data_IF_982710989899
#
_entry.id   IF_982710989899
#
_cell.length_a   1.000
_cell.length_b   1.000
_cell.length_c   1.000
_cell.angle_alpha   90.00
_cell.angle_beta   90.00
_cell.angle_gamma   90.00
#
_symmetry.space_group_name_H-M   'P 1'
#
loop_
_entity.id
_entity.type
_entity.pdbx_description
1 polymer ?
#
# COMPACT_ATOMS: atom_id res chain seq x y z
N UNK A 1 15.58 10.84 27.40
CA UNK A 1 15.13 9.71 26.80
C UNK A 1 13.49 10.19 26.81
N UNK A 2 13.20 11.17 25.73
CA UNK A 2 12.49 11.44 25.06
C UNK A 2 11.33 9.96 24.62
N UNK A 3 10.44 9.75 25.21
CA UNK A 3 9.40 8.31 25.15
C UNK A 3 8.88 8.50 23.94
N UNK A 4 8.94 7.61 23.05
CA UNK A 4 8.33 7.06 21.89
C UNK A 4 6.41 6.99 22.49
N UNK A 5 5.38 8.17 22.60
CA UNK A 5 4.05 7.44 21.91
C UNK A 5 3.58 6.66 20.87
N UNK A 6 3.63 6.11 20.43
CA UNK A 6 2.89 5.66 19.63
C UNK A 6 1.52 5.73 19.16
N UNK A 7 0.91 6.76 19.06
CA UNK A 7 -0.63 6.25 18.93
C UNK A 7 -0.23 5.91 17.75
N UNK A 8 -1.80 5.30 17.31
CA UNK A 8 -2.75 4.49 16.18
C UNK A 8 -1.76 4.99 14.88
N UNK A 9 -1.16 6.34 14.52
CA UNK A 9 -0.82 6.71 12.96
C UNK A 9 0.29 7.78 13.28
N UNK A 10 1.25 8.23 13.92
CA UNK A 10 2.06 8.99 13.82
C UNK A 10 3.44 9.02 14.99
N UNK A 11 4.38 9.06 14.20
CA UNK A 11 5.62 8.98 14.98
C UNK A 11 6.19 10.30 14.77
N UNK A 12 7.07 11.07 16.01
CA UNK A 12 7.50 11.90 15.92
C UNK A 12 9.22 11.65 15.89
N UNK A 13 10.26 12.28 14.67
CA UNK A 13 11.45 11.58 15.33
C UNK A 13 12.29 12.76 15.68
N UNK A 14 13.23 12.75 16.72
CA UNK A 14 14.26 13.51 16.78
C UNK A 14 15.71 13.76 16.32
N UNK A 15 16.39 14.16 15.61
CA UNK A 15 17.42 14.06 15.32
C UNK A 15 18.67 14.43 16.76
N UNK A 16 19.92 13.82 16.44
CA UNK A 16 20.87 14.01 17.16
C UNK A 16 21.00 15.76 17.91
N UNK A 17 20.69 16.69 17.21
CA UNK A 17 20.80 18.13 17.67
C UNK A 17 19.83 18.59 17.38
N UNK A 18 18.54 18.07 17.96
CA UNK A 18 17.41 18.74 17.47
C UNK A 18 16.34 18.07 16.74
N UNK A 19 15.07 18.80 16.11
CA UNK A 19 14.23 18.20 15.63
C UNK A 19 14.98 18.25 14.11
N UNK A 20 15.03 17.03 13.28
CA UNK A 20 15.43 16.55 12.38
C UNK A 20 14.34 16.59 11.58
N UNK A 21 13.21 15.73 12.18
CA UNK A 21 11.65 15.66 10.86
C UNK A 21 10.49 15.21 11.71
N UNK A 22 9.78 14.75 10.42
CA UNK A 22 8.33 14.09 11.60
C UNK A 22 8.61 12.75 10.38
N UNK A 23 7.63 11.47 10.90
CA UNK A 23 7.37 10.47 10.34
C UNK A 23 5.95 10.49 10.56
N UNK A 24 4.91 10.20 9.80
CA UNK A 24 3.88 9.30 10.03
C UNK A 24 3.43 7.64 9.80
N UNK A 25 3.14 7.24 10.38
CA UNK A 25 3.29 5.70 10.24
C UNK A 25 1.95 4.93 10.13
N UNK A 26 1.61 4.14 9.64
CA UNK A 26 0.29 3.52 9.69
C UNK A 26 0.54 2.10 9.77
N UNK A 27 0.18 1.56 10.36
CA UNK A 27 -0.29 -0.33 10.37
C UNK A 27 -1.00 -0.32 9.03
N UNK A 28 -0.29 -1.34 8.13
CA UNK A 28 -0.75 -2.34 6.87
C UNK A 28 -1.61 -3.16 7.60
N UNK A 29 -2.25 -3.95 6.84
CA UNK A 29 -3.34 -5.06 7.50
C UNK A 29 -3.03 -5.90 8.81
N UNK A 30 -1.55 -6.23 8.54
CA UNK A 30 -1.34 -6.58 10.00
C UNK A 30 -0.24 -6.27 11.12
N UNK A 31 -0.05 -7.01 12.01
CA UNK A 31 0.41 -6.13 13.04
C UNK A 31 2.04 -6.11 12.81
N UNK A 32 2.82 -6.40 12.33
CA UNK A 32 4.37 -6.45 11.92
C UNK A 32 4.55 -5.62 10.57
N UNK A 33 3.66 -5.04 10.12
CA UNK A 33 4.43 -4.23 8.36
C UNK A 33 3.20 -2.45 8.59
N UNK A 34 4.31 -2.05 8.83
CA UNK A 34 4.58 -0.46 8.87
C UNK A 34 4.43 0.30 7.18
N UNK A 35 3.60 1.06 6.85
CA UNK A 35 3.36 1.98 5.73
C UNK A 35 4.18 3.62 6.80
N UNK A 36 4.85 4.38 6.08
CA UNK A 36 4.99 5.63 6.05
C UNK A 36 4.43 6.58 5.18
N UNK A 37 3.20 7.06 5.60
CA UNK A 37 2.35 7.58 4.89
C UNK A 37 2.55 9.10 4.96
N UNK A 38 3.37 9.86 5.55
CA UNK A 38 4.21 11.36 5.31
C UNK A 38 5.41 11.22 5.89
N UNK A 39 6.04 12.34 5.54
CA UNK A 39 7.40 12.31 5.97
C UNK A 39 7.85 13.71 5.54
N UNK A 40 7.91 14.46 6.64
CA UNK A 40 8.27 15.60 6.90
C UNK A 40 9.75 16.07 7.41
N UNK A 41 10.79 17.09 6.39
CA UNK A 41 11.73 17.66 7.31
C UNK A 41 12.10 18.94 7.67
N UNK A 42 12.95 19.35 8.77
CA UNK A 42 13.09 20.49 9.16
C UNK A 42 13.55 21.14 8.28
N UNK A 43 12.79 22.46 8.97
CA UNK A 43 13.36 23.86 7.39
C UNK A 43 14.52 23.99 7.39
N UNK A 44 15.82 23.74 6.22
CA UNK A 44 17.26 24.02 6.14
C UNK A 44 17.73 22.69 6.27
N UNK A 45 17.30 21.82 6.25
CA UNK A 45 17.46 19.80 6.39
C UNK A 45 17.95 19.86 5.08
N UNK A 46 18.85 18.58 4.99
CA UNK A 46 19.50 17.83 3.30
C UNK A 46 18.50 16.81 3.37
N UNK A 47 17.71 16.97 2.20
CA UNK A 47 16.87 15.56 2.03
C UNK A 47 17.30 14.80 2.07
N UNK A 48 18.69 14.31 1.33
CA UNK A 48 19.14 12.91 0.88
C UNK A 48 19.94 12.72 2.49
N UNK A 49 20.43 13.44 3.01
CA UNK A 49 20.93 13.07 4.24
C UNK A 49 20.33 13.12 5.74
N UNK A 50 19.66 14.36 5.58
CA UNK A 50 18.78 13.85 6.55
C UNK A 50 17.64 13.02 6.61
N UNK A 51 17.24 12.74 5.84
CA UNK A 51 15.92 11.95 5.24
C UNK A 51 16.17 10.53 5.24
N UNK A 52 18.07 10.41 4.85
CA UNK A 52 18.04 8.80 5.17
C UNK A 52 18.43 8.36 6.77
N UNK A 53 18.84 9.69 7.40
CA UNK A 53 19.28 9.35 9.14
C UNK A 53 18.07 8.97 9.66
N UNK A 54 16.31 9.61 9.38
CA UNK A 54 15.65 10.10 9.55
C UNK A 54 14.60 8.62 9.43
N UNK A 55 14.87 8.07 8.24
CA UNK A 55 14.72 6.64 7.64
C UNK A 55 15.29 5.53 8.33
N UNK A 56 16.48 5.76 8.34
CA UNK A 56 17.11 4.75 9.16
C UNK A 56 16.83 4.75 10.27
N UNK A 57 17.05 5.80 11.47
CA UNK A 57 16.29 5.65 13.06
C UNK A 57 14.73 5.25 13.02
N UNK A 58 14.17 5.23 12.27
CA UNK A 58 12.71 4.71 11.64
C UNK A 58 12.54 3.20 11.68
N UNK A 59 13.89 2.95 10.69
CA UNK A 59 14.01 1.43 10.78
C UNK A 59 14.59 0.19 12.06
N UNK A 60 15.55 1.35 12.74
CA UNK A 60 15.51 0.55 14.21
C UNK A 60 14.93 1.23 15.39
N UNK A 61 13.78 1.39 15.55
CA UNK A 61 12.42 2.16 15.70
C UNK A 61 11.53 0.51 15.47
N UNK A 62 11.67 0.38 14.17
CA UNK A 62 10.46 -0.56 14.04
C UNK A 62 10.90 -2.47 14.42
N UNK A 63 12.46 -2.39 13.94
CA UNK A 63 13.06 -3.42 14.58
C UNK A 63 12.86 -3.41 16.40
N UNK A 64 12.61 -2.66 16.98
CA UNK A 64 12.68 -2.77 18.25
C UNK A 64 11.05 -3.17 18.69
N UNK A 65 10.42 -2.83 17.81
CA UNK A 65 9.04 -2.85 17.75
C UNK A 65 8.23 -4.14 17.17
N UNK A 66 9.17 -4.71 16.84
CA UNK A 66 8.53 -6.33 16.52
C UNK A 66 7.90 -6.06 15.11
N UNK A 67 8.35 -4.88 14.26
CA UNK A 67 7.60 -4.63 12.79
C UNK A 67 8.64 -5.14 12.18
N UNK A 68 8.71 -5.89 10.99
CA UNK A 68 9.09 -7.07 10.10
C UNK A 68 9.51 -5.89 8.77
N UNK A 69 8.66 -5.21 7.98
CA UNK A 69 8.73 -4.83 6.67
C UNK A 69 8.31 -3.05 7.21
N UNK A 70 9.08 -2.03 6.18
CA UNK A 70 8.31 -0.93 5.96
C UNK A 70 8.17 -0.60 4.87
N UNK A 71 7.06 -0.10 4.79
CA UNK A 71 6.80 0.85 3.10
C UNK A 71 7.04 2.03 2.95
N UNK A 72 7.34 2.51 1.97
CA UNK A 72 7.41 4.38 1.44
C UNK A 72 7.10 4.13 -0.07
N UNK A 73 6.34 5.28 -0.24
CA UNK A 73 5.90 5.64 -1.07
C UNK A 73 6.00 7.25 -1.62
N UNK A 74 7.23 7.17 -2.46
CA UNK A 74 7.87 8.27 -3.16
C UNK A 74 7.34 8.91 -4.35
N UNK A 75 6.91 10.31 -4.67
CA UNK A 75 6.91 10.34 -6.19
C UNK A 75 8.28 10.75 -6.99
N UNK A 76 8.11 10.40 -8.04
CA UNK A 76 9.24 9.90 -9.02
C UNK A 76 10.07 11.10 -9.42
N UNK A 77 11.08 10.66 -9.15
CA UNK A 77 12.30 11.91 -9.04
C UNK A 77 11.99 12.71 -7.61
N UNK A 78 11.40 12.91 -7.01
CA UNK A 78 12.11 13.35 -5.70
C UNK A 78 13.28 13.12 -5.14
N UNK A 79 14.34 13.71 -5.02
CA UNK A 79 15.56 13.39 -3.50
C UNK A 79 15.34 12.60 -2.55
N UNK A 80 13.96 12.32 -2.24
CA UNK A 80 14.00 11.37 -0.66
C UNK A 80 14.25 9.88 -1.38
N UNK A 81 13.84 9.71 -2.81
CA UNK A 81 14.41 8.33 -3.11
C UNK A 81 15.80 8.20 -3.09
N UNK A 82 16.68 9.14 -3.37
CA UNK A 82 18.06 8.71 -2.79
C UNK A 82 18.07 8.62 -1.23
N UNK A 83 17.42 9.24 -0.43
CA UNK A 83 17.56 9.00 0.71
C UNK A 83 17.27 7.70 0.88
N UNK A 84 16.07 7.34 0.52
CA UNK A 84 15.41 6.40 0.64
C UNK A 84 16.81 4.90 0.61
N UNK A 85 17.07 5.04 -0.79
CA UNK A 85 18.38 4.02 -1.10
C UNK A 85 19.47 4.02 -0.27
N UNK A 86 19.76 5.13 0.30
CA UNK A 86 21.04 5.48 1.47
C UNK A 86 20.53 4.79 2.86
N UNK A 87 19.69 5.04 2.77
CA UNK A 87 18.77 3.78 4.32
C UNK A 87 18.87 2.86 4.25
N UNK A 88 18.90 2.12 2.94
CA UNK A 88 18.56 0.61 2.76
C UNK A 88 17.64 0.10 2.58
N UNK A 89 16.49 1.08 1.45
CA UNK A 89 15.11 0.71 1.42
C UNK A 89 15.29 0.55 -0.43
N UNK A 90 14.88 -0.58 -0.48
CA UNK A 90 14.70 -0.81 -1.93
C UNK A 90 13.47 -0.98 -2.83
N UNK A 91 13.58 -0.49 -3.84
CA UNK A 91 12.76 0.08 -5.11
C UNK A 91 11.87 -1.98 -4.82
N UNK A 92 10.71 -2.02 -4.96
CA UNK A 92 9.89 -2.69 -5.13
C UNK A 92 9.28 -2.44 -6.71
N UNK A 93 8.77 -1.55 -6.85
CA UNK A 93 8.05 -1.62 -8.15
C UNK A 93 7.79 0.04 -8.26
N UNK A 94 7.59 0.59 -9.62
CA UNK A 94 6.86 1.75 -9.59
C UNK A 94 5.24 2.04 -10.00
N UNK A 95 4.74 3.12 -9.36
CA UNK A 95 3.13 2.65 -9.65
C UNK A 95 2.72 4.15 -10.09
N UNK A 96 1.79 4.17 -11.26
CA UNK A 96 0.80 4.62 -11.56
C UNK A 96 -0.04 5.48 -10.89
N UNK A 97 -0.80 7.10 -10.50
CA UNK A 97 -1.88 7.10 -9.46
C UNK A 97 -2.96 7.20 -11.44
N UNK A 98 -4.05 6.54 -11.77
CA UNK A 98 -5.06 6.70 -12.13
C UNK A 98 -5.91 7.09 -11.87
N UNK A 99 -7.01 7.83 -12.35
CA UNK A 99 -8.02 9.05 -11.56
C UNK A 99 -9.06 8.94 -12.73
N UNK A 100 -10.49 8.95 -12.69
CA UNK A 100 -11.78 9.07 -13.33
C UNK A 100 -12.02 10.34 -13.26
N UNK A 101 -12.21 11.77 -14.40
CA UNK A 101 -12.72 12.77 -14.46
C UNK A 101 -14.03 12.43 -13.51
N UNK A 102 -14.22 13.98 -13.11
CA UNK A 102 -15.54 13.87 -12.49
C UNK A 102 -16.60 13.73 -13.60
N UNK A 103 -16.23 14.65 -14.63
CA UNK A 103 -17.32 14.88 -15.67
C UNK A 103 -18.12 13.79 -16.25
N UNK A 104 -17.43 12.96 -15.71
CA UNK A 104 -18.06 11.71 -16.36
C UNK A 104 -19.73 10.30 -15.29
N UNK A 105 -19.55 11.40 -14.75
CA UNK A 105 -20.38 10.64 -13.72
C UNK A 105 -21.90 10.47 -14.19
N UNK A 106 -22.27 11.01 -15.21
CA UNK A 106 -23.42 10.34 -15.56
C UNK A 106 -23.41 9.82 -16.85
N UNK A 107 -21.88 9.06 -17.22
CA UNK A 107 -22.44 8.71 -18.50
C UNK A 107 -22.34 6.85 -18.02
N UNK A 108 -22.27 6.79 -16.96
CA UNK A 108 -22.63 5.42 -16.32
C UNK A 108 -24.37 4.84 -16.28
N UNK A 109 -24.47 4.13 -17.76
CA UNK A 109 -25.82 3.72 -17.09
C UNK A 109 -25.64 2.68 -16.08
N UNK A 110 -27.00 2.85 -15.07
CA UNK A 110 -26.97 1.56 -14.12
C UNK A 110 -26.39 -0.01 -14.83
N UNK A 111 -25.46 0.11 -15.52
CA UNK A 111 -24.71 -1.27 -15.48
C UNK A 111 -25.47 -2.30 -14.32
N UNK A 112 -26.12 -2.96 -14.84
CA UNK A 112 -26.43 -4.15 -13.90
C UNK A 112 -25.99 -4.32 -12.54
N UNK A 113 -26.84 -4.49 -10.93
CA UNK A 113 -26.72 -4.64 -9.90
C UNK A 113 -25.75 -6.25 -9.72
N UNK A 114 -25.00 -5.63 -8.67
CA UNK A 114 -23.77 -6.79 -8.54
C UNK A 114 -24.16 -8.24 -8.72
N UNK A 115 -25.12 -8.39 -8.73
CA UNK A 115 -25.18 -10.10 -8.90
C UNK A 115 -25.44 -10.16 -10.64
N UNK A 116 -25.57 -9.33 -11.33
CA UNK A 116 -25.28 -9.86 -12.90
C UNK A 116 -23.89 -9.31 -13.43
N UNK A 117 -22.84 -8.66 -12.98
CA UNK A 117 -21.74 -8.55 -13.30
C UNK A 117 -20.68 -9.55 -12.61
N UNK A 118 -21.24 -10.80 -12.22
CA UNK A 118 -20.85 -12.02 -11.90
C UNK A 118 -19.41 -12.06 -10.48
N UNK A 119 -19.58 -10.43 -10.09
CA UNK A 119 -18.79 -10.06 -8.81
C UNK A 119 -19.48 -10.54 -7.73
N UNK A 120 -18.79 -10.88 -6.79
CA UNK A 120 -19.55 -11.12 -5.50
C UNK A 120 -18.48 -11.19 -4.59
N UNK A 121 -18.51 -11.24 -3.17
CA UNK A 121 -17.88 -10.66 -2.35
C UNK A 121 -16.85 -11.79 -1.88
N UNK A 122 -15.89 -11.56 -1.49
CA UNK A 122 -14.92 -12.29 -0.90
C UNK A 122 -15.17 -12.68 0.37
N UNK A 123 -15.25 -14.69 0.63
CA UNK A 123 -15.41 -15.12 1.59
C UNK A 123 -13.69 -16.02 1.92
N UNK A 124 -13.98 -16.55 3.23
CA UNK A 124 -12.62 -16.70 3.74
C UNK A 124 -11.65 -17.51 3.31
N UNK A 125 -12.67 -18.85 2.44
CA UNK A 125 -12.30 -19.64 1.89
C UNK A 125 -11.82 -19.46 0.28
N UNK A 126 -12.47 -18.68 0.26
CA UNK A 126 -11.56 -17.88 -1.30
C UNK A 126 -9.79 -17.48 -1.46
N UNK A 127 -9.51 -17.23 0.22
CA UNK A 127 -7.89 -16.69 0.16
C UNK A 127 -6.99 -17.54 -0.61
N UNK A 128 -7.27 -18.50 -0.06
CA UNK A 128 -6.40 -19.42 -1.44
C UNK A 128 -6.16 -19.52 -2.77
N UNK A 129 -7.33 -19.03 -2.88
CA UNK A 129 -7.28 -19.37 -5.00
C UNK A 129 -6.65 -17.64 -4.87
N UNK A 130 -6.97 -16.63 -4.43
CA UNK A 130 -7.09 -15.28 -3.76
C UNK A 130 -5.78 -15.11 -3.93
N UNK A 131 -4.73 -15.89 -3.80
CA UNK A 131 -3.25 -15.93 -2.94
C UNK A 131 -2.79 -16.52 -4.04
N UNK A 132 -3.17 -17.68 -5.08
CA UNK A 132 -2.83 -18.26 -6.23
C UNK A 132 -2.65 -17.21 -7.62
N UNK A 133 -3.41 -16.71 -7.25
CA UNK A 133 -3.74 -15.48 -8.11
C UNK A 133 -2.57 -14.35 -8.32
N UNK A 134 -2.60 -13.87 -6.65
CA UNK A 134 -1.62 -13.19 -6.25
C UNK A 134 0.12 -13.96 -6.73
N UNK A 135 0.36 -14.95 -6.77
CA UNK A 135 1.29 -15.35 -7.31
C UNK A 135 1.75 -15.73 -8.39
N UNK A 136 0.43 -15.47 -9.57
CA UNK A 136 0.64 -15.46 -10.68
C UNK A 136 0.67 -13.88 -11.52
N UNK A 137 0.00 -12.93 -11.43
CA UNK A 137 -0.60 -11.62 -11.48
C UNK A 137 1.37 -10.78 -10.96
N UNK A 138 1.72 -11.61 -10.16
CA UNK A 138 2.57 -10.33 -8.88
C UNK A 138 4.38 -11.04 -9.39
N UNK A 139 5.15 -10.14 -10.12
CA UNK A 139 6.41 -10.29 -10.02
C UNK A 139 7.24 -11.25 -8.60
N UNK A 140 8.16 -12.35 -8.77
CA UNK A 140 8.83 -12.82 -7.87
C UNK A 140 9.37 -11.58 -6.94
N UNK A 141 10.16 -10.80 -7.61
CA UNK A 141 10.82 -10.02 -6.44
C UNK A 141 10.00 -8.86 -6.09
N UNK A 142 8.76 -8.49 -6.25
CA UNK A 142 7.70 -7.87 -5.97
C UNK A 142 7.55 -8.94 -4.24
N UNK A 143 6.97 -10.32 -4.50
CA UNK A 143 6.51 -11.01 -3.48
C UNK A 143 7.79 -11.52 -2.22
N UNK A 144 8.65 -11.82 -2.84
CA UNK A 144 9.64 -11.91 -1.70
C UNK A 144 9.71 -10.84 -0.54
N UNK A 145 9.58 -9.37 -1.14
CA UNK A 145 8.87 -8.34 0.01
C UNK A 145 7.82 -8.11 0.80
N UNK A 146 6.69 -8.43 -0.33
CA UNK A 146 5.42 -7.73 0.00
C UNK A 146 4.84 -9.28 1.07
N UNK A 147 5.13 -10.43 0.36
CA UNK A 147 5.07 -11.77 1.04
C UNK A 147 4.69 -12.72 0.58
N UNK A 148 5.69 -14.08 0.49
CA UNK A 148 5.73 -15.00 0.15
C UNK A 148 4.60 -16.65 0.33
N UNK A 149 4.13 -16.07 1.42
CA UNK A 149 2.87 -16.74 2.27
C UNK A 149 1.74 -15.94 2.28
N UNK A 150 0.53 -16.69 2.19
CA UNK A 150 -0.87 -16.29 2.35
C UNK A 150 -0.64 -15.07 3.57
N UNK A 151 -0.21 -15.61 4.87
CA UNK A 151 -0.69 -14.42 6.04
C UNK A 151 0.38 -13.44 5.81
N UNK A 152 1.40 -13.26 5.19
CA UNK A 152 2.79 -12.13 5.22
C UNK A 152 1.76 -11.47 3.99
N UNK A 153 1.54 -12.31 2.99
CA UNK A 153 0.35 -11.09 1.69
C UNK A 153 -0.63 -10.77 2.24
N UNK A 154 -1.30 -11.28 3.20
CA UNK A 154 -2.75 -10.15 4.10
C UNK A 154 -2.07 -9.43 4.89
N UNK A 155 -1.00 -9.40 5.31
CA UNK A 155 -0.60 -8.68 6.21
C UNK A 155 0.02 -6.87 5.81
N UNK A 156 0.74 -7.36 4.51
CA UNK A 156 1.54 -6.70 3.47
C UNK A 156 0.32 -5.81 2.66
N UNK A 157 -1.03 -6.33 2.95
CA UNK A 157 -2.05 -5.78 1.49
C UNK A 157 -2.51 -4.05 2.50
N UNK A 158 -1.98 -3.17 1.63
CA UNK A 158 -2.36 -1.72 1.71
C UNK A 158 -3.43 -1.64 2.43
N UNK A 159 -4.14 -0.38 3.82
CA UNK A 159 -5.75 0.00 3.59
C UNK A 159 -5.14 1.00 2.55
N UNK A 160 -6.53 0.62 1.91
CA UNK A 160 -6.76 1.49 0.75
C UNK A 160 -6.62 3.77 1.42
N UNK A 161 -5.81 4.10 0.66
CA UNK A 161 -5.51 5.52 1.43
C UNK A 161 -6.89 6.48 1.52
N UNK A 162 -6.83 6.48 2.47
CA UNK A 162 -7.90 7.65 3.00
C UNK A 162 -7.06 8.92 2.94
N UNK A 163 -7.82 9.81 2.25
CA UNK A 163 -7.35 10.82 1.77
C UNK A 163 -6.32 11.79 2.55
N UNK A 164 -5.21 11.80 1.66
CA UNK A 164 -4.07 12.66 2.40
C UNK A 164 -4.30 13.68 2.98
N UNK A 165 -4.28 13.69 4.32
CA UNK A 165 -3.79 15.36 5.08
C UNK A 165 -2.77 16.16 4.42
N UNK A 166 -2.99 17.09 4.32
CA UNK A 166 -2.83 18.54 3.22
C UNK A 166 -1.16 19.09 4.18
N UNK A 167 -1.76 19.00 5.52
CA UNK A 167 -0.98 19.30 6.30
C UNK A 167 -0.86 18.36 7.66
N UNK A 168 0.58 18.88 8.78
CA UNK A 168 0.87 18.02 9.73
C UNK A 168 -0.39 18.17 10.76
N UNK A 169 -0.92 19.27 10.92
CA UNK A 169 -1.90 19.81 11.51
C UNK A 169 -3.33 18.44 11.27
N UNK A 170 -3.76 18.73 10.28
CA UNK A 170 -4.52 17.90 9.78
C UNK A 170 -3.86 16.00 9.96
N UNK A 171 -2.96 16.12 9.95
CA UNK A 171 -2.15 14.09 10.82
C UNK A 171 -2.59 14.44 12.60
N UNK A 172 -2.07 15.15 12.89
CA UNK A 172 -2.18 15.27 14.70
C UNK A 172 -3.26 15.32 15.15
N UNK A 173 -4.25 15.72 14.02
CA UNK A 173 -5.74 16.27 14.87
C UNK A 173 -6.84 14.89 14.08
N UNK A 174 -6.89 14.18 13.24
CA UNK A 174 -7.51 12.67 12.94
C UNK A 174 -8.28 12.40 14.01
N UNK A 175 -9.12 12.47 13.98
CA UNK A 175 -10.28 11.55 14.77
C UNK A 175 -10.85 10.54 13.61
N UNK A 176 -10.55 9.23 13.74
CA UNK A 176 -10.93 8.12 12.79
C UNK A 176 -12.04 8.68 12.19
N UNK A 177 -12.37 8.86 10.70
CA UNK A 177 -13.14 8.35 10.04
C UNK A 177 -14.50 7.65 9.93
N UNK A 178 -15.23 7.93 10.86
CA UNK A 178 -16.22 6.71 10.40
C UNK A 178 -16.95 6.69 9.10
N UNK A 179 -17.02 5.71 8.81
CA UNK A 179 -18.97 5.66 7.42
C UNK A 179 -18.24 5.82 6.02
N UNK A 180 -16.97 5.38 5.73
CA UNK A 180 -16.67 4.64 4.39
C UNK A 180 -17.25 3.47 4.15
N UNK A 181 -18.01 2.90 3.26
CA UNK A 181 -18.26 1.66 2.64
C UNK A 181 -16.85 0.90 2.04
N UNK A 182 -16.59 -0.07 2.71
CA UNK A 182 -15.49 -0.57 1.89
C UNK A 182 -15.45 -2.34 2.11
N UNK A 183 -14.72 -2.98 1.57
CA UNK A 183 -14.90 -4.25 0.66
C UNK A 183 -13.50 -4.89 -0.12
N UNK A 184 -13.96 -6.39 0.02
CA UNK A 184 -13.46 -6.99 -0.64
C UNK A 184 -14.90 -8.09 -1.55
N UNK A 185 -13.77 -8.28 -3.00
CA UNK A 185 -14.62 -8.79 -3.91
C UNK A 185 -14.21 -9.46 -5.17
N UNK A 186 -14.76 -10.87 -5.59
CA UNK A 186 -13.75 -11.27 -6.67
C UNK A 186 -15.01 -11.47 -7.61
N UNK A 187 -14.53 -11.71 -9.07
CA UNK A 187 -15.32 -11.97 -9.74
C UNK A 187 -14.59 -13.45 -10.73
N UNK A 188 -15.50 -14.69 -10.65
CA UNK A 188 -15.85 -16.02 -10.77
C UNK A 188 -15.77 -15.97 -12.29
N UNK A 189 -14.69 -16.68 -12.72
CA UNK A 189 -14.53 -17.81 -14.06
C UNK A 189 -14.42 -18.99 -13.83
N UNK A 190 -14.63 -19.81 -14.95
CA UNK A 190 -14.78 -20.99 -15.35
C UNK A 190 -13.78 -21.95 -14.39
N UNK A 191 -12.49 -21.55 -14.48
CA UNK A 191 -11.70 -22.44 -13.60
C UNK A 191 -11.59 -22.00 -12.73
N UNK A 192 -12.15 -20.80 -11.76
CA UNK A 192 -11.55 -20.05 -10.58
C UNK A 192 -11.28 -18.49 -10.67
N UNK A 193 -10.95 -18.14 -9.61
CA UNK A 193 -11.17 -16.60 -9.61
C UNK A 193 -10.60 -15.58 -10.48
N UNK A 194 -11.18 -14.90 -11.75
CA UNK A 194 -10.00 -13.94 -12.99
C UNK A 194 -9.89 -13.07 -12.20
N UNK A 195 -10.75 -12.35 -11.55
CA UNK A 195 -10.46 -10.61 -10.84
C UNK A 195 -10.76 -10.82 -9.43
N UNK A 196 -10.27 -9.70 -8.41
CA UNK A 196 -9.91 -9.76 -7.24
C UNK A 196 -9.65 -8.06 -6.84
N UNK A 197 -10.90 -7.55 -6.31
CA UNK A 197 -10.53 -5.79 -5.86
C UNK A 197 -10.84 -5.84 -4.40
N UNK A 198 -9.86 -4.64 -4.08
CA UNK A 198 -10.38 -4.11 -2.69
C UNK A 198 -10.74 -2.37 -3.15
N UNK A 199 -11.73 -2.14 -1.91
CA UNK A 199 -12.40 -0.78 -2.53
C UNK A 199 -12.65 0.17 -1.32
N UNK A 200 -12.77 1.02 -0.94
CA UNK A 200 -13.00 1.76 0.18
C UNK A 200 -13.68 3.55 -0.40
N UNK A 201 -14.63 3.46 0.18
CA UNK A 201 -15.33 4.86 -0.36
C UNK A 201 -15.29 5.97 0.72
N UNK A 202 -14.30 6.82 0.61
CA UNK A 202 -13.82 7.63 1.13
C UNK A 202 -14.01 8.95 0.78
N UNK A 203 -14.71 10.13 1.82
CA UNK A 203 -15.03 11.21 1.27
C UNK A 203 -15.28 11.80 -0.31
N UNK A 204 -16.12 10.91 -0.61
CA UNK A 204 -16.84 11.41 -2.31
C UNK A 204 -15.87 10.40 -3.11
N UNK A 205 -14.74 9.81 -2.69
CA UNK A 205 -14.25 9.28 -3.93
C UNK A 205 -13.86 7.80 -3.44
N UNK A 206 -13.92 6.73 -4.43
CA UNK A 206 -13.30 5.07 -4.45
C UNK A 206 -12.31 5.06 -4.74
N UNK A 207 -11.41 4.59 -3.92
CA UNK A 207 -10.46 3.80 -3.50
C UNK A 207 -10.35 2.59 -3.49
N UNK A 208 -9.61 2.29 -4.84
CA UNK A 208 -9.86 0.45 -5.11
C UNK A 208 -8.02 0.10 -5.42
N UNK A 209 -8.19 -0.82 -4.98
CA UNK A 209 -6.53 -2.06 -6.03
C UNK A 209 -7.55 -3.07 -6.36
N UNK A 210 -6.68 -3.36 -7.98
CA UNK A 210 -7.72 -4.53 -8.64
C UNK A 210 -6.97 -5.35 -9.38
N UNK A 211 -6.58 -6.54 -9.04
CA UNK A 211 -5.74 -7.85 -9.70
C UNK A 211 -6.60 -8.52 -10.32
N UNK A 212 -5.97 -8.95 -12.11
CA UNK A 212 -6.61 -9.25 -12.36
C UNK A 212 -5.67 -11.31 -13.24
N UNK A 213 -5.89 -12.40 -13.08
CA UNK A 213 -5.61 -13.20 -13.81
C UNK A 213 -4.59 -13.25 -14.95
N UNK A 214 -3.54 -13.09 -15.32
CA UNK A 214 -2.71 -12.37 -16.25
C UNK A 214 -3.29 -13.17 -17.74
N UNK A 215 -3.57 -14.85 -17.48
CA UNK A 215 -3.89 -15.84 -18.72
C UNK A 215 -5.72 -15.81 -18.76
N UNK A 216 -6.47 -15.18 -17.75
CA UNK A 216 -7.80 -14.89 -17.78
C UNK A 216 -8.30 -14.65 -19.11
N UNK A 217 -9.09 -15.63 -20.24
CA UNK A 217 -9.82 -14.61 -21.19
C UNK A 217 -11.09 -13.77 -20.09
N UNK A 218 -10.59 -12.70 -20.03
CA UNK A 218 -11.48 -12.10 -19.55
C UNK A 218 -11.42 -10.29 -19.88
N UNK A 219 -12.83 -10.10 -20.54
CA UNK A 219 -12.71 -8.89 -20.77
C UNK A 219 -12.55 -7.33 -19.94
N UNK A 220 -11.44 -6.71 -19.56
CA UNK A 220 -10.72 -6.22 -19.10
C UNK A 220 -11.54 -4.95 -18.80
N UNK A 221 -12.36 -4.49 -19.86
CA UNK A 221 -12.95 -3.49 -19.90
C UNK A 221 -14.43 -3.93 -19.06
N UNK A 222 -15.04 -4.79 -18.95
CA UNK A 222 -15.70 -5.23 -17.95
C UNK A 222 -15.95 -5.35 -16.32
N UNK A 223 -14.73 -6.03 -16.16
CA UNK A 223 -13.84 -6.00 -14.65
C UNK A 223 -14.13 -4.50 -14.31
N UNK A 224 -13.18 -3.75 -14.79
CA UNK A 224 -13.52 -2.12 -14.89
C UNK A 224 -14.73 -1.34 -14.32
N UNK A 225 -15.57 -1.61 -15.31
CA UNK A 225 -17.01 -1.19 -15.28
C UNK A 225 -17.61 -1.94 -14.29
N UNK A 226 -17.51 -2.99 -14.02
CA UNK A 226 -17.95 -3.72 -12.70
C UNK A 226 -17.57 -3.18 -11.18
N UNK A 227 -15.94 -2.67 -11.42
CA UNK A 227 -15.76 -2.22 -10.05
C UNK A 227 -16.64 -0.96 -10.13
N UNK A 228 -16.61 0.26 -10.63
CA UNK A 228 -17.49 1.29 -11.11
C UNK A 228 -18.90 1.04 -10.30
N UNK A 229 -19.41 0.29 -11.36
CA UNK A 229 -20.77 -0.03 -10.74
C UNK A 229 -21.52 0.01 -9.44
N UNK A 230 -20.61 -0.31 -8.39
CA UNK A 230 -20.92 -0.64 -6.88
C UNK A 230 -20.70 1.05 -6.36
N UNK A 231 -20.11 2.31 -7.00
CA UNK A 231 -19.72 3.35 -6.16
C UNK A 231 -20.83 4.18 -6.92
N UNK A 232 -21.83 3.90 -7.88
CA UNK A 232 -22.69 4.74 -8.28
C UNK A 232 -22.24 6.08 -8.36
N UNK A 233 -21.81 6.29 -9.61
CA UNK A 233 -21.05 7.51 -10.41
C UNK A 233 -20.05 8.24 -9.43
N UNK A 234 -19.20 7.61 -8.59
CA UNK A 234 -18.36 8.33 -7.39
C UNK A 234 -17.23 8.45 -8.28
N UNK A 235 -16.04 9.36 -8.32
CA UNK A 235 -14.64 9.64 -8.55
C UNK A 235 -14.04 8.12 -8.24
N UNK A 236 -13.20 8.19 -8.94
CA UNK A 236 -12.66 7.09 -8.55
C UNK A 236 -11.46 6.86 -8.68
N UNK A 237 -10.11 6.41 -8.15
CA UNK A 237 -8.69 6.40 -8.41
C UNK A 237 -8.00 5.02 -7.91
N UNK A 238 -7.14 4.68 -8.26
CA UNK A 238 -6.48 3.46 -8.52
C UNK A 238 -5.00 3.59 -8.67
N UNK A 239 -3.85 3.14 -7.42
CA UNK A 239 -2.54 2.70 -8.17
C UNK A 239 -2.44 1.82 -9.04
N UNK A 240 -1.80 1.46 -9.60
CA UNK A 240 -1.38 0.40 -11.01
C UNK A 240 -0.08 0.10 -11.12
N UNK A 241 0.66 -0.65 -10.58
CA UNK A 241 2.21 -1.38 -10.86
C UNK A 241 2.80 -1.39 -12.09
N UNK A 242 3.64 -1.03 -12.47
CA UNK A 242 4.07 -0.67 -13.81
C UNK A 242 4.02 -2.44 -14.24
N UNK A 243 4.09 -3.39 -13.58
CA UNK A 243 4.02 -4.73 -14.05
C UNK A 243 3.05 -5.28 -14.30
N UNK A 244 1.59 -4.51 -13.84
CA UNK A 244 0.39 -4.60 -14.19
C UNK A 244 -0.24 -3.89 -15.55
N UNK A 245 0.31 -3.46 -16.42
CA UNK A 245 0.23 -2.90 -17.68
C UNK A 245 -0.72 -3.17 -18.37
N UNK A 246 -1.50 -4.46 -18.59
CA UNK A 246 -3.05 -4.56 -18.92
C UNK A 246 -4.26 -4.05 -17.76
N UNK A 247 -4.08 -4.18 -17.06
CA UNK A 247 -4.66 -3.34 -16.28
C UNK A 247 -5.28 -1.74 -16.34
N UNK A 248 -3.32 -0.77 -16.54
CA UNK A 248 -3.24 0.04 -17.00
C UNK A 248 -4.29 0.66 -18.37
N UNK A 249 -4.15 -0.39 -19.24
CA UNK A 249 -4.25 0.22 -20.71
C UNK A 249 -5.87 -0.41 -20.68
N UNK A 250 -6.60 -1.32 -19.88
CA UNK A 250 -8.26 -1.16 -19.54
C UNK A 250 -9.10 0.01 -19.26
N UNK A 251 -7.70 0.50 -17.48
CA UNK A 251 -8.21 1.80 -17.27
C UNK A 251 -8.70 2.85 -18.50
N UNK A 252 -7.37 2.69 -18.89
CA UNK A 252 -7.53 4.13 -19.87
C UNK A 252 -8.56 4.59 -20.87
N UNK A 253 -8.91 2.66 -21.02
CA UNK A 253 -10.29 2.72 -21.67
C UNK A 253 -11.20 2.99 -21.34
N UNK A 254 -11.48 2.71 -20.06
CA UNK A 254 -12.37 3.23 -18.92
C UNK A 254 -12.27 4.60 -18.71
N UNK A 255 -11.93 5.61 -19.46
CA UNK A 255 -11.76 6.94 -19.19
C UNK A 255 -11.11 7.32 -17.95
N UNK A 256 -9.88 6.26 -17.48
CA UNK A 256 -9.47 6.53 -16.54
C UNK A 256 -7.83 7.26 -16.84
N UNK A 257 -7.47 8.45 -16.08
CA UNK A 257 -6.56 9.81 -17.13
C UNK A 257 -5.42 8.94 -15.62
N UNK A 258 -3.99 8.68 -16.54
CA UNK A 258 -3.07 8.74 -15.65
C UNK A 258 -2.61 10.23 -15.02
N UNK A 259 -1.87 10.25 -14.20
CA UNK A 259 -1.27 11.08 -13.06
C UNK A 259 0.04 11.05 -12.55
N UNK A 260 0.31 11.18 -11.42
CA UNK A 260 1.27 11.44 -10.75
C UNK A 260 2.54 9.70 -10.40
N UNK A 261 3.24 9.75 -10.86
CA UNK A 261 4.26 8.48 -10.94
C UNK A 261 4.63 8.20 -9.63
N UNK A 262 5.20 7.12 -9.03
CA UNK A 262 5.51 6.81 -7.82
C UNK A 262 6.33 5.84 -7.90
N UNK A 263 7.60 5.48 -7.00
CA UNK A 263 8.52 4.70 -6.25
C UNK A 263 7.78 4.36 -5.38
N UNK A 264 7.53 2.42 -5.17
CA UNK A 264 7.26 1.98 -3.92
C UNK A 264 8.38 1.57 -3.06
N UNK A 265 9.11 2.02 -1.91
CA UNK A 265 10.21 1.11 -1.40
C UNK A 265 9.52 0.20 -0.43
N UNK A 266 10.41 -0.82 -0.28
CA UNK A 266 10.32 -1.48 1.06
C UNK A 266 12.00 -1.65 1.86
N UNK A 267 11.80 -1.57 3.27
CA UNK A 267 12.98 -2.01 4.02
C UNK A 267 12.16 -3.34 4.98
N UNK A 268 13.44 -4.55 5.11
CA UNK A 268 13.08 -5.86 5.92
C UNK A 268 13.96 -5.06 7.25
N UNK A 269 13.27 -5.09 8.37
CA UNK A 269 13.79 -4.76 9.57
C UNK A 269 14.69 -5.88 10.13
N UNK A 270 15.72 -6.31 10.37
CA UNK A 270 16.48 -7.30 10.97
C UNK A 270 16.76 -7.17 12.58
N UNK A 271 15.66 -7.66 13.40
CA UNK A 271 15.82 -7.95 14.91
C UNK A 271 17.39 -8.92 14.83
N UNK A 272 18.32 -7.86 15.33
CA UNK A 272 19.43 -8.79 15.84
C UNK A 272 19.30 -9.58 16.89
N UNK A 273 19.35 -10.89 16.84
CA UNK A 273 19.35 -11.82 17.82
C UNK A 273 20.46 -11.38 18.86
N UNK A 274 20.08 -11.48 20.20
CA UNK A 274 21.19 -11.33 21.38
C UNK A 274 21.00 -13.31 21.16
N UNK A 275 22.41 -13.28 20.09
CA UNK A 275 23.37 -14.37 21.49
C UNK A 275 23.19 -14.90 22.37
N UNK A 276 22.06 -15.77 23.65
CA UNK A 276 22.53 -16.01 24.68
C UNK A 276 23.63 -15.85 24.91
N UNK A 277 24.74 -15.24 26.25
CA UNK A 277 25.99 -15.42 26.32
C UNK A 277 26.29 -17.00 27.18
N UNK A 278 25.14 -17.64 27.28
CA UNK A 278 25.11 -18.95 27.63
C UNK A 278 25.45 -19.81 26.68
N UNK A 279 25.51 -19.48 25.37
CA UNK A 279 26.20 -20.62 24.69
C UNK A 279 27.74 -20.63 24.62
N UNK A 280 28.31 -19.92 25.15
CA UNK A 280 30.10 -19.77 25.18
C UNK A 280 30.39 -20.71 26.19
N UNK A 281 30.17 -21.20 27.25
CA UNK A 281 30.69 -21.83 28.14
C UNK A 281 30.35 -23.53 27.86
N UNK A 282 30.25 -23.97 26.77
CA UNK A 282 30.08 -25.55 26.78
C UNK A 282 30.76 -25.79 25.62
N UNK A 283 31.82 -25.64 25.41
CA UNK A 283 32.99 -25.65 24.76
C UNK A 283 34.62 -26.01 24.76
N UNK A 284 34.23 -25.94 26.19
CA UNK A 284 35.94 -25.93 26.42
C UNK A 284 36.06 -27.03 27.85
N UNK A 285 35.77 -28.37 27.85
CA UNK A 285 36.09 -29.36 28.19
C UNK A 285 36.14 -30.87 27.59
#
# INVERSE_FOLDING_TARGET
ALGWRARRDGLIAFGRSGLTGVVCIRRRNGPTVWEISELFLAPGAHTEVDGAELLSDLADVAARSAIHRLFLRIEDGSPMATAARRAGYTLQTRETLYRRPEDLRGQDQPAHYPGESGWRRVMDEDMHRIFRMYGSSTPLAVRETAGMTLPEWRDSLEPLPRSTPKTIDTVLNRSPLRGGNSGEMMLEGVDGPVAWMRYSDASNERLFSLMVEPEADVDLKKVVHGVLAGGFGMPAAILVPLYARHIATALQTAEFVPGQDYELFAHQTAERTKIPQNAMVAAGG
#
